data_IF_331474151124
#
_entry.id   IF_331474151124
#
_cell.length_a   1.000
_cell.length_b   1.000
_cell.length_c   1.000
_cell.angle_alpha   90.00
_cell.angle_beta   90.00
_cell.angle_gamma   90.00
#
_symmetry.space_group_name_H-M   'P 1'
#
loop_
_entity.id
_entity.type
_entity.pdbx_description
1 polymer ?
#
# COMPACT_ATOMS: atom_id res chain seq x y z
N UNK A 1 -19.08 7.81 -15.38
CA UNK A 1 -18.43 7.15 -13.89
C UNK A 1 -18.48 5.76 -13.76
N UNK A 2 -17.29 4.81 -14.45
CA UNK A 2 -17.22 3.68 -14.17
C UNK A 2 -16.46 3.41 -12.81
N UNK A 3 -17.02 2.17 -12.35
CA UNK A 3 -16.38 1.39 -11.12
C UNK A 3 -15.50 0.27 -11.25
N UNK A 4 -14.13 -0.60 -11.34
CA UNK A 4 -14.25 -1.41 -12.21
C UNK A 4 -13.43 -2.38 -11.16
N UNK A 5 -13.29 -3.34 -10.70
CA UNK A 5 -12.36 -4.14 -10.05
C UNK A 5 -11.21 -4.63 -10.93
N UNK A 6 -10.11 -4.44 -11.03
CA UNK A 6 -9.08 -5.29 -11.94
C UNK A 6 -7.90 -6.36 -11.11
N UNK A 7 -7.53 -7.61 -11.45
CA UNK A 7 -6.34 -7.18 -10.55
C UNK A 7 -5.22 -6.92 -11.61
N UNK A 8 -3.74 -6.55 -10.89
CA UNK A 8 -2.80 -6.00 -11.61
C UNK A 8 -2.79 -6.17 -12.83
N UNK A 9 -2.84 -7.68 -13.54
CA UNK A 9 -2.04 -8.23 -14.75
C UNK A 9 -3.58 -7.72 -15.54
N UNK A 10 -4.64 -7.50 -15.64
CA UNK A 10 -5.98 -6.83 -15.82
C UNK A 10 -5.94 -5.55 -16.08
N UNK A 11 -4.97 -4.75 -15.50
CA UNK A 11 -4.92 -3.18 -15.46
C UNK A 11 -4.54 -2.31 -17.06
N UNK A 12 -5.59 -2.21 -17.35
CA UNK A 12 -5.12 -1.54 -19.17
C UNK A 12 -3.95 -0.40 -19.07
N UNK A 13 -3.39 -0.09 -20.51
CA UNK A 13 -2.29 0.65 -20.42
C UNK A 13 -2.13 1.71 -20.01
N UNK A 14 -3.24 2.70 -19.64
CA UNK A 14 -3.48 3.82 -19.23
C UNK A 14 -4.89 3.77 -18.41
N UNK A 15 -4.43 4.11 -16.92
CA UNK A 15 -5.12 4.44 -16.30
C UNK A 15 -6.11 5.49 -15.84
N UNK A 16 -7.01 5.71 -16.77
CA UNK A 16 -7.82 7.43 -16.24
C UNK A 16 -8.65 7.78 -15.70
N UNK A 17 -7.96 7.62 -14.29
CA UNK A 17 -8.80 7.35 -12.74
C UNK A 17 -8.08 7.35 -11.62
N UNK A 18 -8.55 7.20 -10.95
CA UNK A 18 -8.64 6.55 -9.18
C UNK A 18 -8.38 5.60 -9.26
N UNK A 19 -6.65 4.90 -8.96
CA UNK A 19 -6.45 3.68 -8.35
C UNK A 19 -7.04 3.76 -7.08
N UNK A 20 -7.44 2.41 -6.18
CA UNK A 20 -7.56 2.28 -5.23
C UNK A 20 -7.46 0.63 -4.87
N UNK A 21 -6.21 0.72 -4.06
CA UNK A 21 -5.27 -0.68 -3.52
C UNK A 21 -5.80 -1.08 -2.70
N UNK A 22 -6.32 -2.67 -2.70
CA UNK A 22 -6.48 -3.15 -1.82
C UNK A 22 -5.24 -4.22 -1.42
N UNK A 23 -4.44 -4.51 -0.09
CA UNK A 23 -3.65 -5.31 -0.44
C UNK A 23 -3.80 -5.33 1.15
N UNK A 24 -4.40 -6.50 1.97
CA UNK A 24 -5.03 -5.88 3.16
C UNK A 24 -4.05 -6.86 4.58
N UNK A 25 -3.52 -7.95 3.90
CA UNK A 25 -2.58 -8.65 4.85
C UNK A 25 -1.25 -8.00 4.07
N UNK A 26 -0.30 -7.18 4.56
CA UNK A 26 -0.34 -6.25 5.22
C UNK A 26 -0.30 -5.40 5.24
N UNK A 27 0.68 -4.68 4.73
CA UNK A 27 -0.69 -4.26 3.53
C UNK A 27 -0.84 -2.29 3.85
N UNK A 28 -1.87 -1.82 3.03
CA UNK A 28 -2.93 -1.05 3.16
C UNK A 28 -3.60 -0.96 5.05
N UNK A 29 -3.64 -2.00 5.38
CA UNK A 29 -4.00 -2.00 6.67
C UNK A 29 -2.65 -1.39 7.75
N UNK A 30 -1.51 -1.72 7.17
CA UNK A 30 -0.24 -0.73 8.09
C UNK A 30 -0.31 0.45 7.60
N UNK A 31 -0.40 1.30 6.28
CA UNK A 31 -0.67 2.10 5.56
C UNK A 31 -1.43 2.83 6.75
N UNK A 32 -3.09 3.01 6.57
CA UNK A 32 -3.96 3.53 7.58
C UNK A 32 -3.13 3.41 9.16
N UNK A 33 -2.74 2.03 10.23
CA UNK A 33 -2.03 1.90 11.14
C UNK A 33 -0.91 3.31 11.28
N UNK A 34 -0.40 3.79 10.62
CA UNK A 34 0.62 4.54 10.64
C UNK A 34 0.22 5.98 10.61
N UNK A 35 -0.99 5.85 9.35
CA UNK A 35 -1.46 7.20 9.49
C UNK A 35 -2.59 7.95 10.62
N UNK A 36 -2.82 6.61 11.23
CA UNK A 36 -3.72 7.51 12.36
C UNK A 36 -3.34 7.42 13.82
N UNK A 37 -1.55 7.12 13.50
CA UNK A 37 -1.06 7.40 14.70
C UNK A 37 -0.23 8.35 14.92
N UNK A 38 -0.11 9.37 13.94
CA UNK A 38 0.29 10.74 13.82
C UNK A 38 1.36 10.34 12.85
N UNK A 39 2.06 9.44 12.32
CA UNK A 39 3.62 9.99 11.91
C UNK A 39 3.68 10.60 10.92
N UNK A 40 5.03 11.21 11.36
CA UNK A 40 5.51 12.86 10.44
C UNK A 40 5.91 12.59 8.85
N UNK A 41 5.97 11.91 8.32
CA UNK A 41 6.20 11.29 7.27
C UNK A 41 5.74 9.73 6.80
N UNK A 42 5.52 9.12 5.86
CA UNK A 42 5.45 8.09 5.33
C UNK A 42 5.68 7.76 4.17
N UNK A 43 6.82 7.04 3.64
CA UNK A 43 7.59 6.89 2.59
C UNK A 43 7.69 5.66 2.13
N UNK A 44 6.80 5.47 0.94
CA UNK A 44 6.68 4.08 0.51
C UNK A 44 8.06 4.13 -0.58
N UNK A 45 9.22 3.06 0.04
CA UNK A 45 10.54 2.47 -0.54
C UNK A 45 10.44 1.38 -0.91
N UNK A 46 11.15 1.28 -1.57
CA UNK A 46 11.47 -0.06 -2.43
C UNK A 46 13.05 -0.35 -2.88
N UNK A 47 13.57 -1.16 -2.90
CA UNK A 47 14.83 -2.01 -2.58
C UNK A 47 16.22 -1.18 -3.49
N UNK A 48 15.56 -0.41 -4.78
CA UNK A 48 16.28 0.80 -5.43
C UNK A 48 16.25 2.06 -4.88
N UNK A 49 15.71 2.26 -3.61
CA UNK A 49 15.85 4.16 -3.21
C UNK A 49 15.62 3.50 -1.77
N UNK A 50 15.54 2.44 -1.07
CA UNK A 50 15.41 2.25 0.28
C UNK A 50 16.89 3.14 1.05
N UNK A 51 17.69 2.94 0.33
CA UNK A 51 19.07 3.27 1.29
C UNK A 51 19.27 4.75 0.85
N UNK A 52 19.03 5.41 -0.41
CA UNK A 52 18.85 6.72 -0.56
C UNK A 52 17.87 7.15 0.68
N UNK A 53 16.60 6.98 0.71
CA UNK A 53 16.16 7.27 1.64
C UNK A 53 16.30 7.37 2.95
N UNK A 54 16.95 6.16 3.44
CA UNK A 54 17.58 6.13 5.19
C UNK A 54 18.90 6.90 4.78
N UNK A 55 19.56 7.39 3.79
CA UNK A 55 20.81 8.42 3.90
C UNK A 55 20.09 9.79 3.96
N UNK A 56 19.07 10.56 3.45
CA UNK A 56 17.94 11.59 3.50
C UNK A 56 17.32 11.66 4.86
N UNK A 57 17.10 10.76 5.02
CA UNK A 57 15.75 10.67 6.66
C UNK A 57 16.81 9.61 7.64
N UNK A 58 17.59 10.14 8.18
CA UNK A 58 18.80 9.28 9.35
C UNK A 58 18.32 9.06 10.42
N UNK A 59 17.02 9.72 10.93
CA UNK A 59 16.38 9.31 12.07
C UNK A 59 15.13 8.35 11.66
N UNK A 60 14.94 7.96 10.48
CA UNK A 60 13.50 7.57 9.91
C UNK A 60 13.49 6.07 10.42
N UNK A 61 12.54 5.29 10.80
CA UNK A 61 12.16 3.91 11.32
C UNK A 61 12.35 2.77 9.85
N UNK A 62 12.56 2.33 9.54
CA UNK A 62 12.47 1.36 8.03
C UNK A 62 11.84 -0.23 8.60
N UNK A 63 10.82 0.28 8.01
CA UNK A 63 9.62 -0.78 8.48
C UNK A 63 9.58 -1.77 7.32
N UNK A 64 9.07 -3.21 7.01
CA UNK A 64 8.47 -4.11 6.76
C UNK A 64 9.23 -4.95 6.16
N UNK A 65 9.19 -5.50 4.92
CA UNK A 65 9.81 -6.84 4.16
C UNK A 65 10.62 -6.67 2.88
N UNK A 66 11.48 -7.70 2.82
CA UNK A 66 11.83 -7.85 1.44
C UNK A 66 12.15 -9.40 0.99
N UNK A 67 12.17 -9.71 0.30
CA UNK A 67 12.85 -10.80 -0.36
C UNK A 67 14.02 -10.64 -1.09
N UNK A 68 14.64 -9.65 -0.42
CA UNK A 68 16.05 -9.48 -1.03
C UNK A 68 16.87 -9.00 -0.10
N UNK A 69 16.27 -8.65 0.88
CA UNK A 69 17.41 -8.08 2.06
C UNK A 69 16.90 -8.62 3.53
N UNK A 70 17.70 -8.70 4.82
CA UNK A 70 17.67 -9.44 5.42
C UNK A 70 16.66 -8.76 6.51
N UNK A 71 16.29 -9.86 7.27
CA UNK A 71 15.12 -8.93 8.34
C UNK A 71 16.06 -7.88 9.40
N UNK A 72 17.43 -7.90 9.22
CA UNK A 72 18.27 -7.34 10.29
C UNK A 72 18.35 -6.01 9.94
N UNK A 73 17.97 -5.74 8.36
CA UNK A 73 17.54 -4.52 7.61
C UNK A 73 16.57 -3.25 8.19
N UNK A 74 15.50 -4.27 8.56
CA UNK A 74 14.53 -3.62 9.52
C UNK A 74 14.27 -3.25 10.76
N UNK A 75 13.76 -1.81 11.18
CA UNK A 75 13.43 -2.04 12.66
C UNK A 75 12.52 -2.85 12.89
N UNK A 76 11.83 -2.75 12.18
CA UNK A 76 10.46 -4.17 12.58
C UNK A 76 9.74 -4.53 11.06
N UNK A 77 8.73 -5.97 11.03
CA UNK A 77 8.40 -6.21 9.81
C UNK A 77 6.86 -6.04 9.90
N UNK A 78 6.55 -6.34 8.82
CA UNK A 78 5.22 -5.81 8.23
C UNK A 78 4.04 -6.58 9.04
N UNK A 79 4.34 -7.39 10.29
CA UNK A 79 3.43 -8.17 10.79
C UNK A 79 2.54 -7.36 11.47
N UNK A 80 1.33 -6.87 11.28
CA UNK A 80 0.13 -6.02 11.59
C UNK A 80 0.11 -5.73 13.46
N UNK A 81 0.12 -6.81 13.74
CA UNK A 81 0.56 -7.64 15.42
C UNK A 81 2.17 -6.25 16.01
N UNK A 82 2.85 -6.31 15.48
CA UNK A 82 4.05 -5.50 15.86
C UNK A 82 4.11 -4.01 15.34
N UNK A 83 3.27 -3.75 14.15
CA UNK A 83 2.87 -2.24 13.68
C UNK A 83 1.96 -1.93 14.86
N UNK A 84 1.01 -2.30 15.73
CA UNK A 84 0.15 -1.79 16.47
C UNK A 84 0.86 -1.57 17.69
N UNK A 85 2.29 -2.15 17.99
CA UNK A 85 3.08 -1.83 19.23
C UNK A 85 4.10 -0.88 18.62
N UNK A 86 4.58 -0.59 17.77
CA UNK A 86 5.86 0.38 17.28
C UNK A 86 5.13 1.43 17.76
N UNK A 87 5.87 2.68 18.44
CA UNK A 87 5.85 4.14 18.72
C UNK A 87 6.17 4.61 17.24
N UNK A 88 5.50 5.23 16.29
CA UNK A 88 6.17 5.71 15.06
C UNK A 88 5.37 7.19 15.02
N UNK A 89 4.52 7.62 16.35
CA UNK A 89 4.63 9.09 16.07
C UNK A 89 5.47 9.84 16.37
N UNK A 90 5.25 11.40 15.55
CA UNK A 90 6.11 12.16 14.84
C UNK A 90 8.18 11.57 14.48
N UNK A 91 7.50 10.59 14.26
CA UNK A 91 8.55 9.62 13.26
C UNK A 91 8.97 9.60 11.89
N UNK A 92 9.48 9.66 10.79
CA UNK A 92 9.23 9.19 9.79
C UNK A 92 9.75 8.28 9.37
N UNK A 93 8.58 7.19 8.19
CA UNK A 93 8.73 5.95 8.42
C UNK A 93 8.84 5.36 6.84
N UNK A 94 10.21 4.99 6.54
CA UNK A 94 10.30 4.11 4.87
C UNK A 94 9.60 2.80 5.19
N UNK A 95 8.56 2.75 4.57
CA UNK A 95 7.76 1.49 4.44
C UNK A 95 8.07 0.63 3.16
N UNK A 96 8.64 -0.65 3.28
CA UNK A 96 8.50 -1.49 2.10
C UNK A 96 7.79 -2.63 2.24
N UNK A 97 7.02 -3.03 1.12
CA UNK A 97 6.77 -4.13 0.74
C UNK A 97 6.69 -4.46 -0.82
N UNK A 98 7.56 -6.34 -1.02
CA UNK A 98 7.68 -6.28 -2.69
C UNK A 98 6.13 -6.29 -3.38
N UNK A 99 5.46 -6.25 -2.49
CA UNK A 99 3.87 -6.77 -3.48
C UNK A 99 3.20 -5.14 -3.82
N UNK A 100 3.57 -4.44 -2.43
CA UNK A 100 3.09 -3.27 -2.83
C UNK A 100 3.66 -2.09 -3.34
N UNK A 101 5.25 -2.41 -3.36
CA UNK A 101 5.98 -1.00 -3.86
C UNK A 101 5.89 -1.72 -5.63
N UNK A 102 5.53 -2.83 -5.85
CA UNK A 102 5.34 -2.92 -7.15
C UNK A 102 4.05 -2.65 -8.29
N UNK A 103 2.55 -2.82 -7.44
CA UNK A 103 1.57 -2.15 -7.58
C UNK A 103 1.65 -0.69 -7.42
N UNK A 104 2.02 0.40 -6.62
CA UNK A 104 2.00 1.44 -6.67
C UNK A 104 2.52 1.72 -7.77
N UNK A 105 3.71 1.34 -7.86
CA UNK A 105 4.73 1.56 -9.11
C UNK A 105 3.74 1.02 -10.35
N UNK A 106 3.76 0.07 -10.81
CA UNK A 106 2.45 -0.10 -11.86
C UNK A 106 1.52 1.04 -11.66
N UNK A 107 0.74 1.62 -10.90
CA UNK A 107 -0.31 2.42 -11.09
C UNK A 107 0.18 3.60 -11.59
N UNK A 108 0.88 4.26 -11.23
CA UNK A 108 1.67 5.40 -11.28
C UNK A 108 2.50 5.19 -12.81
N UNK A 109 2.83 3.50 -12.97
CA UNK A 109 3.75 3.84 -14.85
C UNK A 109 2.15 3.75 -15.66
N UNK A 110 1.44 3.63 -15.24
CA UNK A 110 -0.13 3.40 -15.64
C UNK A 110 -0.18 5.00 -15.48
N UNK A 111 -0.23 5.94 -15.40
CA UNK A 111 -0.76 7.69 -15.02
C UNK A 111 -1.47 7.55 -14.23
N UNK A 112 -2.22 6.64 -13.57
CA UNK A 112 -3.21 6.73 -12.25
C UNK A 112 -3.08 8.29 -11.86
N UNK A 113 -4.31 8.63 -11.89
CA UNK A 113 -4.58 10.75 -11.27
C UNK A 113 -4.25 10.46 -9.56
N UNK A 114 -4.77 9.49 -9.15
CA UNK A 114 -4.53 9.51 -8.00
C UNK A 114 -4.04 7.89 -7.18
N UNK A 115 -4.13 7.44 -6.07
CA UNK A 115 -3.75 6.61 -5.37
C UNK A 115 -4.12 6.58 -4.02
N UNK A 116 -4.91 5.29 -3.84
CA UNK A 116 -6.16 5.28 -2.51
C UNK A 116 -5.44 4.47 -2.35
N UNK A 117 -5.25 3.74 -0.58
CA UNK A 117 -5.30 2.57 -0.24
C UNK A 117 -6.14 2.62 0.64
N UNK A 118 -6.83 1.04 0.37
CA UNK A 118 -8.33 0.98 1.48
C UNK A 118 -7.85 -0.56 2.16
N UNK A 119 -8.14 -0.50 2.81
CA UNK A 119 -8.69 -1.79 3.86
C UNK A 119 -9.74 -1.50 4.82
N UNK A 120 -10.09 -2.76 5.43
CA UNK A 120 -11.07 -2.64 6.14
C UNK A 120 -11.18 -1.81 7.29
N UNK A 121 -10.23 -0.90 7.85
CA UNK A 121 -9.90 -0.25 8.93
C UNK A 121 -10.23 1.12 8.44
N UNK A 122 -9.96 1.59 6.81
CA UNK A 122 -10.77 2.59 6.61
C UNK A 122 -11.47 2.17 5.46
N UNK A 123 -12.33 1.51 5.00
CA UNK A 123 -13.04 1.34 4.00
C UNK A 123 -14.49 2.21 3.91
N UNK A 124 -15.27 2.43 5.20
CA UNK A 124 -16.09 3.38 5.08
C UNK A 124 -15.57 5.12 4.69
N UNK A 125 -14.34 5.52 5.20
CA UNK A 125 -14.12 6.89 4.89
C UNK A 125 -13.57 6.91 3.18
N UNK A 126 -12.98 5.67 3.24
CA UNK A 126 -12.06 5.42 1.50
C UNK A 126 -13.79 5.64 0.73
N UNK A 127 -14.66 4.53 1.06
CA UNK A 127 -15.62 5.03 -0.02
C UNK A 127 -16.72 6.10 0.31
N UNK A 128 -17.26 6.69 1.62
CA UNK A 128 -17.64 8.30 1.69
C UNK A 128 -16.49 9.02 0.65
N UNK A 129 -15.91 9.06 0.71
CA UNK A 129 -14.27 10.32 0.20
C UNK A 129 -14.63 10.01 -1.34
N UNK A 130 -14.85 8.33 -2.21
CA UNK A 130 -14.53 8.31 -2.88
C UNK A 130 -16.30 8.66 -3.95
N UNK A 131 -17.16 8.40 -3.21
CA UNK A 131 -18.42 8.77 -3.56
C UNK A 131 -18.84 10.61 -3.69
N UNK A 132 -17.77 11.01 -3.11
CA UNK A 132 -17.82 12.54 -3.48
C UNK A 132 -16.97 13.28 -4.89
N UNK A 133 -16.76 11.96 -5.29
CA UNK A 133 -15.73 12.17 -6.74
C UNK A 133 -16.48 11.88 -7.97
N UNK A 134 -16.46 12.86 -9.17
CA UNK A 134 -16.48 12.40 -10.02
C UNK A 134 -15.94 11.39 -11.11
N UNK A 135 -15.32 10.56 -10.70
CA UNK A 135 -14.05 9.92 -11.55
C UNK A 135 -14.45 8.42 -11.82
N UNK A 136 -13.98 8.12 -12.84
CA UNK A 136 -13.81 6.82 -12.78
C UNK A 136 -12.66 6.09 -11.39
N UNK A 137 -13.26 4.34 -11.29
CA UNK A 137 -12.56 4.29 -10.02
C UNK A 137 -11.85 2.56 -10.51
N UNK A 138 -10.76 2.66 -10.33
CA UNK A 138 -10.02 1.16 -10.57
C UNK A 138 -10.00 0.80 -9.02
N UNK A 139 -10.45 -0.41 -8.85
CA UNK A 139 -10.49 -0.70 -7.45
C UNK A 139 -9.74 -2.25 -7.87
N UNK A 140 -8.25 -2.29 -6.86
CA UNK A 140 -7.23 -3.36 -7.63
C UNK A 140 -6.64 -3.72 -5.92
N UNK A 141 -7.55 -4.95 -6.20
CA UNK A 141 -7.27 -6.41 -5.39
C UNK A 141 -5.75 -6.47 -5.31
N UNK A 142 -4.69 -6.78 -4.54
CA UNK A 142 -2.83 -6.88 -4.58
C UNK A 142 -2.69 -8.16 -5.10
N UNK A 143 -3.28 -8.72 -4.39
CA UNK A 143 -3.23 -10.33 -4.51
C UNK A 143 -1.70 -10.70 -4.24
N UNK A 144 -1.05 -11.97 -4.57
CA UNK A 144 0.08 -12.65 -3.88
C UNK A 144 0.99 -12.48 -5.20
N UNK A 145 2.74 -12.34 -4.72
CA UNK A 145 3.23 -12.53 -5.61
C UNK A 145 4.08 -14.41 -5.62
N UNK A 146 4.02 -14.62 -4.12
CA UNK A 146 4.86 -16.37 -3.83
C UNK A 146 3.94 -17.21 -4.18
N UNK A 147 2.47 -17.08 -4.67
CA UNK A 147 1.76 -18.12 -4.46
C UNK A 147 1.14 -18.82 -6.10
N UNK A 148 0.95 -19.82 -6.03
CA UNK A 148 0.48 -20.58 -7.64
C UNK A 148 -0.27 -19.73 -7.88
N UNK A 149 -1.38 -19.47 -7.32
CA UNK A 149 -2.76 -18.51 -7.12
C UNK A 149 -2.56 -17.09 -6.66
N UNK A 150 -2.46 -16.18 -7.29
CA UNK A 150 -1.66 -15.13 -6.87
C UNK A 150 -3.44 -13.78 -6.52
N UNK A 151 -4.14 -14.60 -6.39
CA UNK A 151 -5.29 -14.21 -6.03
C UNK A 151 -5.18 -14.16 -4.39
N UNK A 152 -5.83 -13.10 -3.90
CA UNK A 152 -5.55 -13.32 -2.65
C UNK A 152 -7.16 -12.57 -2.27
N UNK A 153 -8.03 -13.37 -1.41
CA UNK A 153 -9.75 -13.01 -1.19
C UNK A 153 -10.05 -12.10 -0.44
N UNK A 154 -9.12 -11.85 0.77
CA UNK A 154 -9.65 -10.90 1.78
C UNK A 154 -9.45 -9.73 0.82
N UNK A 155 -8.14 -9.18 -0.06
CA UNK A 155 -8.50 -8.27 -1.20
C UNK A 155 -9.60 -8.05 -1.75
N UNK A 156 -9.65 -9.36 -2.59
CA UNK A 156 -10.91 -9.12 -3.64
C UNK A 156 -11.85 -8.73 -2.37
N UNK A 157 -12.64 -9.56 -1.58
CA UNK A 157 -13.26 -9.26 -0.34
C UNK A 157 -13.53 -7.59 0.21
N UNK A 158 -12.49 -7.19 0.22
CA UNK A 158 -12.28 -5.52 0.72
C UNK A 158 -12.51 -4.77 -0.48
N UNK A 159 -12.35 -4.97 -1.43
CA UNK A 159 -12.82 -4.26 -2.76
C UNK A 159 -14.09 -4.54 -3.50
N UNK A 160 -14.97 -5.62 -2.73
CA UNK A 160 -16.57 -5.82 -2.86
C UNK A 160 -17.56 -5.56 -2.01
N UNK A 161 -17.19 -4.95 -0.22
CA UNK A 161 -17.52 -4.54 0.64
C UNK A 161 -17.85 -2.97 0.05
#
# INVERSE_FOLDING_TARGET
MQTKILWPWELPEVLDGIAVIADVWAATTNITTFLTKDTKNLLIVNINNVQKAKNKYRDALTIGESLKLSKNFFDASNYPTEIEKIDVKNKTILYMSNNRSRIIELVFKKKAKRVITVSFTNITSVCEYLDSLKENIYLIPAGEITHTDRKADEDLICTES
#
